data_IF_030430095758
#
_entry.id   IF_030430095758
#
_cell.length_a   1.000
_cell.length_b   1.000
_cell.length_c   1.000
_cell.angle_alpha   90.00
_cell.angle_beta   90.00
_cell.angle_gamma   90.00
#
_symmetry.space_group_name_H-M   'P 1'
#
loop_
_entity.id
_entity.type
_entity.pdbx_description
1 polymer ?
#
# COMPACT_ATOMS: atom_id res chain seq x y z
N UNK A 1 -18.16 -17.16 -65.86
CA UNK A 1 -18.17 -16.60 -64.80
C UNK A 1 -17.19 -16.74 -64.05
N UNK A 2 -16.99 -15.80 -63.36
CA UNK A 2 -15.93 -15.08 -62.61
C UNK A 2 -16.25 -14.31 -61.79
N UNK A 3 -16.54 -14.91 -60.10
CA UNK A 3 -17.04 -14.81 -59.19
C UNK A 3 -15.67 -14.42 -58.67
N UNK A 4 -15.46 -12.82 -57.79
CA UNK A 4 -14.46 -12.12 -57.46
C UNK A 4 -14.72 -11.78 -55.74
N UNK A 5 -13.53 -12.67 -55.03
CA UNK A 5 -13.47 -12.96 -53.83
C UNK A 5 -13.25 -11.81 -53.22
N UNK A 6 -13.56 -10.57 -52.90
CA UNK A 6 -13.60 -9.43 -52.28
C UNK A 6 -14.37 -9.12 -51.00
N UNK A 7 -14.00 -8.83 -49.89
CA UNK A 7 -14.72 -8.87 -49.27
C UNK A 7 -15.09 -9.65 -47.96
N UNK A 8 -13.90 -9.85 -46.73
CA UNK A 8 -14.16 -9.95 -45.61
C UNK A 8 -12.63 -9.98 -44.95
N UNK A 9 -12.37 -8.73 -44.38
CA UNK A 9 -11.36 -8.17 -43.57
C UNK A 9 -11.28 -7.33 -43.25
N UNK A 10 -12.49 -7.20 -42.25
CA UNK A 10 -12.75 -5.74 -41.26
C UNK A 10 -13.44 -5.78 -40.47
N UNK A 11 -12.77 -7.47 -39.35
CA UNK A 11 -13.83 -7.40 -38.21
C UNK A 11 -12.07 -8.18 -37.24
N UNK A 12 -11.12 -8.09 -37.34
CA UNK A 12 -10.35 -8.24 -36.38
C UNK A 12 -9.51 -6.67 -35.68
N UNK A 13 -9.87 -6.85 -33.88
CA UNK A 13 -9.35 -6.03 -32.96
C UNK A 13 -8.34 -5.31 -33.25
N UNK A 14 -7.87 -4.26 -32.87
CA UNK A 14 -6.82 -3.67 -33.03
C UNK A 14 -5.72 -4.27 -32.02
N UNK A 15 -5.68 -4.74 -31.44
CA UNK A 15 -4.50 -5.38 -30.43
C UNK A 15 -3.92 -6.18 -30.62
N UNK A 16 -3.87 -7.06 -32.25
CA UNK A 16 -3.21 -8.21 -32.83
C UNK A 16 -2.31 -7.82 -33.39
N UNK A 17 -1.80 -6.62 -33.63
CA UNK A 17 -1.28 -6.24 -34.96
C UNK A 17 0.74 -5.96 -34.61
N UNK A 18 0.77 -6.22 -33.30
CA UNK A 18 1.79 -5.20 -32.83
C UNK A 18 2.84 -6.95 -32.71
N UNK A 19 2.92 -7.74 -32.86
CA UNK A 19 4.07 -9.10 -32.96
C UNK A 19 4.43 -9.64 -34.13
N UNK A 20 5.04 -8.93 -34.87
CA UNK A 20 5.13 -9.58 -36.27
C UNK A 20 6.76 -8.68 -36.50
N UNK A 21 7.98 -8.29 -35.81
CA UNK A 21 8.88 -7.54 -36.32
C UNK A 21 10.12 -7.90 -35.13
N UNK A 22 10.74 -9.03 -34.89
CA UNK A 22 12.24 -9.11 -34.18
C UNK A 22 12.85 -9.91 -35.55
N UNK A 23 13.38 -8.88 -36.24
CA UNK A 23 14.02 -10.06 -37.01
C UNK A 23 15.99 -9.79 -36.50
N UNK A 24 16.15 -11.13 -36.53
CA UNK A 24 17.97 -11.39 -36.40
C UNK A 24 18.47 -10.39 -36.61
N UNK A 25 19.36 -10.06 -35.10
CA UNK A 25 20.76 -9.84 -35.48
C UNK A 25 21.70 -10.05 -34.51
N UNK A 26 22.74 -11.05 -35.94
CA UNK A 26 23.86 -11.62 -35.57
C UNK A 26 25.02 -11.66 -34.85
N UNK A 27 25.42 -12.24 -33.95
CA UNK A 27 26.47 -11.89 -33.04
C UNK A 27 27.96 -12.02 -33.84
N UNK A 28 28.55 -11.09 -33.49
CA UNK A 28 30.15 -11.02 -33.31
C UNK A 28 30.66 -10.49 -32.64
N UNK A 29 31.58 -11.11 -31.56
CA UNK A 29 32.51 -11.12 -31.53
C UNK A 29 33.68 -10.68 -30.81
N UNK A 30 34.31 -11.10 -29.70
CA UNK A 30 34.94 -10.06 -28.28
C UNK A 30 35.21 -10.99 -27.79
N UNK A 31 36.32 -11.78 -27.46
CA UNK A 31 37.29 -12.88 -26.59
C UNK A 31 38.20 -11.56 -26.24
N UNK A 32 37.91 -11.50 -24.83
CA UNK A 32 39.10 -10.44 -24.27
C UNK A 32 39.49 -11.31 -23.07
N UNK A 33 40.74 -11.96 -22.90
CA UNK A 33 41.51 -12.87 -22.18
C UNK A 33 41.95 -11.59 -21.57
N UNK A 34 41.58 -11.87 -19.99
CA UNK A 34 42.78 -10.97 -18.95
C UNK A 34 43.77 -11.58 -18.40
N UNK A 35 44.66 -11.73 -18.24
CA UNK A 35 45.44 -12.82 -17.64
C UNK A 35 45.78 -11.80 -16.14
N UNK A 36 45.65 -13.46 -15.04
CA UNK A 36 46.08 -13.08 -13.68
C UNK A 36 47.38 -13.01 -13.10
N UNK A 37 47.79 -12.50 -13.39
CA UNK A 37 49.24 -11.78 -12.60
C UNK A 37 48.82 -12.38 -11.00
N UNK A 38 49.57 -13.40 -10.25
CA UNK A 38 50.20 -13.72 -9.19
C UNK A 38 51.03 -13.29 -8.77
N UNK A 39 51.68 -12.51 -7.53
CA UNK A 39 52.63 -11.59 -7.05
C UNK A 39 51.93 -11.64 -5.51
N UNK A 40 52.66 -12.29 -4.79
CA UNK A 40 53.64 -13.17 -4.22
C UNK A 40 53.58 -12.47 -2.98
N UNK A 41 53.65 -13.55 -2.04
CA UNK A 41 54.59 -13.29 -0.70
C UNK A 41 54.37 -12.30 0.42
N UNK A 42 54.33 -12.95 1.67
CA UNK A 42 54.74 -12.12 3.00
C UNK A 42 54.13 -12.89 4.27
N UNK A 43 55.19 -13.53 5.01
CA UNK A 43 55.31 -14.03 5.88
C UNK A 43 55.46 -13.39 7.36
N UNK A 44 55.00 -13.71 8.27
CA UNK A 44 55.10 -13.18 9.23
C UNK A 44 53.92 -12.88 10.71
N UNK A 45 53.83 -13.28 11.65
CA UNK A 45 54.18 -13.97 13.15
C UNK A 45 53.10 -13.20 14.10
N UNK A 46 52.95 -14.50 15.04
CA UNK A 46 53.05 -14.30 16.32
C UNK A 46 51.92 -13.75 16.86
N UNK A 47 51.63 -14.33 18.06
CA UNK A 47 51.40 -14.28 19.57
C UNK A 47 50.11 -13.60 19.84
N UNK A 48 49.52 -14.11 20.46
CA UNK A 48 49.46 -14.76 21.85
C UNK A 48 47.35 -15.41 22.41
N UNK A 49 47.34 -16.36 22.62
CA UNK A 49 45.98 -16.51 23.66
C UNK A 49 46.37 -15.41 24.85
N UNK A 50 45.19 -15.07 25.26
CA UNK A 50 44.85 -15.17 26.40
C UNK A 50 43.22 -15.16 27.00
N UNK A 51 42.90 -16.48 27.34
CA UNK A 51 41.97 -16.90 28.58
C UNK A 51 41.64 -15.55 29.27
N UNK A 52 40.27 -15.37 29.30
CA UNK A 52 39.85 -14.74 30.51
C UNK A 52 38.44 -15.21 30.43
N UNK A 53 38.34 -16.15 31.20
CA UNK A 53 37.13 -16.53 32.24
C UNK A 53 36.74 -16.13 32.99
N UNK A 54 35.78 -15.92 33.30
CA UNK A 54 34.92 -15.25 34.74
C UNK A 54 34.05 -14.39 34.41
N UNK A 55 32.84 -14.74 34.93
CA UNK A 55 31.93 -14.70 35.89
C UNK A 55 30.25 -14.44 35.44
N UNK A 56 29.62 -15.74 35.81
CA UNK A 56 28.25 -15.10 35.62
C UNK A 56 27.87 -14.13 36.93
N UNK A 57 27.44 -13.55 36.47
CA UNK A 57 26.52 -12.43 37.31
C UNK A 57 25.27 -13.25 37.51
N UNK A 58 24.87 -13.00 38.87
CA UNK A 58 23.51 -13.75 39.76
C UNK A 58 22.58 -12.77 39.27
N UNK A 59 21.43 -13.71 38.47
CA UNK A 59 19.92 -13.24 38.49
C UNK A 59 19.28 -12.70 39.55
N UNK A 60 18.85 -11.28 39.63
CA UNK A 60 18.00 -10.97 41.30
C UNK A 60 16.37 -11.52 41.38
N UNK A 61 16.52 -12.53 42.37
CA UNK A 61 15.23 -12.98 42.74
C UNK A 61 14.00 -11.56 42.92
N UNK A 62 13.19 -12.54 42.39
CA UNK A 62 11.46 -12.40 42.75
C UNK A 62 11.71 -10.94 43.11
N UNK A 63 10.78 -10.22 42.67
CA UNK A 63 9.70 -9.05 43.50
C UNK A 63 8.23 -9.41 43.59
N UNK A 64 7.92 -9.91 44.37
CA UNK A 64 6.28 -10.40 44.74
C UNK A 64 5.47 -9.22 44.48
N UNK A 65 4.45 -10.31 43.32
CA UNK A 65 3.04 -10.50 42.90
C UNK A 65 2.20 -10.17 43.52
N UNK A 66 1.56 -8.98 43.73
CA UNK A 66 0.21 -8.58 44.58
C UNK A 66 -1.26 -9.22 43.61
N UNK A 67 -2.08 -9.97 44.06
CA UNK A 67 -3.41 -10.56 43.71
C UNK A 67 -3.75 -9.10 43.35
N UNK A 68 -4.48 -8.97 42.34
CA UNK A 68 -5.90 -8.29 42.01
C UNK A 68 -6.93 -8.43 42.47
N UNK A 69 -7.02 -7.70 43.89
CA UNK A 69 -8.71 -8.19 44.41
C UNK A 69 -9.45 -7.65 43.58
N UNK A 70 -10.42 -8.52 42.96
CA UNK A 70 -12.16 -8.74 42.66
C UNK A 70 -13.01 -7.54 43.33
N UNK A 71 -13.40 -7.09 43.06
CA UNK A 71 -14.67 -5.76 43.22
C UNK A 71 -15.97 -6.55 42.84
N UNK A 72 -16.76 -7.22 43.90
CA UNK A 72 -17.99 -7.69 43.68
C UNK A 72 -19.06 -6.59 42.97
N UNK A 73 -19.93 -7.05 41.98
CA UNK A 73 -20.73 -6.16 41.42
C UNK A 73 -22.25 -5.56 42.78
N UNK A 74 -22.38 -4.60 42.93
CA UNK A 74 -23.49 -4.66 43.75
C UNK A 74 -24.69 -5.05 43.07
N UNK A 75 -25.61 -4.80 44.05
CA UNK A 75 -27.02 -5.48 43.44
C UNK A 75 -28.23 -4.09 42.79
N UNK A 76 -28.44 -3.92 41.54
CA UNK A 76 -28.95 -3.24 40.69
C UNK A 76 -30.27 -3.27 41.22
N UNK A 77 -30.94 -2.05 41.74
CA UNK A 77 -32.74 -1.79 41.49
C UNK A 77 -33.58 -2.52 40.56
N UNK A 78 -34.17 -3.29 40.82
CA UNK A 78 -35.31 -4.07 40.02
C UNK A 78 -36.40 -3.31 39.21
N UNK A 79 -36.54 -3.58 37.66
CA UNK A 79 -37.41 -3.11 36.79
C UNK A 79 -39.21 -3.29 37.20
N UNK A 80 -39.55 -2.41 36.58
CA UNK A 80 -41.27 -2.57 36.49
C UNK A 80 -41.28 -2.14 35.06
N UNK A 81 -42.30 -2.29 34.25
CA UNK A 81 -43.21 -2.50 33.12
C UNK A 81 -43.39 -2.53 32.12
N UNK A 82 -43.84 -3.79 31.47
CA UNK A 82 -44.48 -4.01 30.40
C UNK A 82 -45.18 -2.74 29.69
N UNK A 83 -44.76 -2.35 28.53
CA UNK A 83 -45.82 -1.72 28.14
C UNK A 83 -45.70 -1.62 25.96
N UNK A 84 -47.00 -2.20 25.46
CA UNK A 84 -47.57 -1.64 24.39
C UNK A 84 -46.17 -1.89 22.71
N UNK A 85 -46.82 -2.75 21.97
CA UNK A 85 -46.87 -2.55 20.58
C UNK A 85 -46.74 -1.37 19.87
N UNK A 86 -45.30 -1.08 19.20
CA UNK A 86 -45.65 -0.34 18.33
C UNK A 86 -45.12 -0.40 16.93
N UNK A 87 -45.86 0.05 15.92
CA UNK A 87 -45.10 -0.74 14.42
C UNK A 87 -44.23 -0.43 14.08
N UNK A 88 -42.71 -0.99 14.09
CA UNK A 88 -41.76 -0.83 14.02
C UNK A 88 -41.60 0.07 12.57
N UNK A 89 -41.26 1.50 12.13
CA UNK A 89 -41.09 2.11 10.74
C UNK A 89 -40.01 1.31 9.75
N UNK A 90 -40.25 0.37 9.19
CA UNK A 90 -39.75 0.01 7.59
C UNK A 90 -39.32 0.96 6.94
N UNK A 91 -37.91 1.92 6.99
CA UNK A 91 -37.72 2.62 5.50
C UNK A 91 -37.03 3.32 6.24
N UNK A 92 -35.45 3.03 5.95
CA UNK A 92 -34.69 3.89 5.96
C UNK A 92 -34.53 3.70 4.27
N UNK A 93 -35.10 4.59 3.81
CA UNK A 93 -34.90 5.57 2.34
C UNK A 93 -33.40 6.41 2.90
N UNK A 94 -32.71 6.21 2.23
CA UNK A 94 -31.43 6.84 2.30
C UNK A 94 -31.58 8.12 1.20
N UNK A 95 -31.85 9.12 1.81
CA UNK A 95 -32.43 10.40 0.91
C UNK A 95 -30.67 11.11 0.22
N UNK A 96 -30.64 11.14 -0.59
CA UNK A 96 -29.91 12.15 -1.23
C UNK A 96 -28.89 13.35 -0.40
N UNK A 97 -27.72 13.56 -0.69
CA UNK A 97 -28.00 14.58 0.37
C UNK A 97 -27.90 16.16 -0.21
N UNK A 98 -28.39 16.98 0.42
CA UNK A 98 -28.36 17.73 0.13
C UNK A 98 -27.55 18.68 0.22
N UNK A 99 -27.89 19.90 -1.05
CA UNK A 99 -26.61 20.67 -0.86
C UNK A 99 -25.67 21.69 0.29
N UNK A 100 -24.58 21.20 0.60
CA UNK A 100 -24.03 21.05 1.55
C UNK A 100 -23.73 20.20 2.59
N UNK A 101 -23.65 18.96 2.26
CA UNK A 101 -23.59 17.84 2.73
C UNK A 101 -21.90 17.78 2.52
N UNK A 102 -20.97 17.28 3.75
CA UNK A 102 -19.87 17.17 3.52
C UNK A 102 -19.16 15.67 3.82
N UNK A 103 -18.90 14.99 2.82
CA UNK A 103 -18.78 13.10 3.46
C UNK A 103 -16.83 13.59 3.74
N UNK A 104 -16.90 12.68 4.82
CA UNK A 104 -15.39 12.69 5.40
C UNK A 104 -15.26 11.51 5.55
N UNK A 105 -14.09 10.27 5.05
CA UNK A 105 -14.03 8.93 5.33
C UNK A 105 -12.79 8.84 5.24
N UNK A 106 -12.40 7.57 6.15
CA UNK A 106 -10.67 6.62 5.91
C UNK A 106 -11.08 5.99 5.09
N UNK A 107 -10.28 5.27 4.63
CA UNK A 107 -10.11 4.01 3.51
C UNK A 107 -8.87 3.54 3.54
N UNK A 108 -8.76 2.17 3.57
CA UNK A 108 -7.31 1.54 3.46
C UNK A 108 -7.26 -0.03 4.29
N UNK A 109 -6.15 -0.31 4.55
CA UNK A 109 -5.81 -1.61 5.41
C UNK A 109 -6.54 -1.51 6.96
N UNK A 110 -7.52 -2.24 7.06
CA UNK A 110 -7.75 -2.58 8.35
C UNK A 110 -8.57 -1.31 8.80
N UNK A 111 -10.00 -0.99 7.93
CA UNK A 111 -10.50 0.58 7.93
C UNK A 111 -11.57 -0.61 7.35
N UNK A 112 -13.14 -0.17 8.32
CA UNK A 112 -14.28 -0.93 8.39
C UNK A 112 -14.98 0.11 7.50
N UNK A 113 -14.52 1.09 6.61
CA UNK A 113 -15.58 2.15 6.00
C UNK A 113 -14.72 2.19 3.94
N UNK A 114 -14.95 2.71 3.44
CA UNK A 114 -14.40 2.93 1.89
C UNK A 114 -13.87 1.71 1.51
N UNK A 115 -13.55 1.45 0.66
CA UNK A 115 -13.15 0.30 -0.35
C UNK A 115 -11.55 0.17 -0.33
N UNK A 116 -10.97 -0.74 -0.09
CA UNK A 116 -8.93 -0.77 -0.80
C UNK A 116 -9.34 -2.59 -1.35
N UNK A 117 -8.52 -2.43 -2.39
CA UNK A 117 -8.07 -3.52 -2.92
C UNK A 117 -6.19 -3.45 -3.29
N UNK A 118 -5.82 -4.74 -3.70
CA UNK A 118 -4.82 -5.24 -4.06
C UNK A 118 -4.80 -5.88 -5.18
N UNK A 119 -3.73 -5.49 -6.06
CA UNK A 119 -3.68 -6.10 -7.32
C UNK A 119 -2.21 -6.53 -7.44
N UNK A 120 -2.08 -7.55 -8.53
CA UNK A 120 -0.50 -8.07 -8.37
C UNK A 120 0.40 -8.39 -7.16
N UNK A 121 -0.36 -9.15 -6.31
CA UNK A 121 0.12 -9.24 -5.15
C UNK A 121 0.50 -10.55 -5.18
N UNK A 122 1.38 -10.63 -4.62
CA UNK A 122 2.79 -12.25 -4.39
C UNK A 122 3.55 -11.89 -3.03
N UNK A 123 4.04 -12.78 -2.51
CA UNK A 123 4.30 -13.42 -0.88
C UNK A 123 4.91 -13.88 -1.14
N UNK A 124 6.19 -14.28 -1.99
CA UNK A 124 7.73 -15.13 -2.51
C UNK A 124 8.28 -14.51 -2.89
N UNK A 125 9.70 -14.29 -1.95
CA UNK A 125 11.18 -13.87 -1.75
C UNK A 125 11.09 -12.63 -1.30
N UNK A 126 12.26 -11.89 -1.16
CA UNK A 126 12.39 -10.99 -0.75
C UNK A 126 11.92 -8.90 -0.84
N UNK A 127 11.69 -9.31 -1.91
CA UNK A 127 10.38 -8.48 -2.62
C UNK A 127 8.99 -8.85 -2.15
N UNK A 128 8.86 -9.84 -2.23
CA UNK A 128 7.20 -9.85 -2.24
C UNK A 128 6.43 -9.08 -1.25
N UNK A 129 5.28 -8.82 -1.14
CA UNK A 129 4.28 -8.01 -0.38
C UNK A 129 4.39 -8.70 0.88
N UNK A 130 3.88 -7.64 1.73
CA UNK A 130 3.44 -8.22 3.14
C UNK A 130 2.64 -7.17 4.21
N UNK A 131 1.96 -7.65 4.95
CA UNK A 131 1.03 -6.70 6.03
C UNK A 131 1.88 -5.97 7.00
N UNK A 132 1.93 -5.06 7.43
CA UNK A 132 2.16 -4.69 8.55
C UNK A 132 1.22 -3.95 9.58
N UNK A 133 1.16 -4.89 10.91
CA UNK A 133 -0.12 -5.16 11.90
C UNK A 133 -0.24 -4.05 12.38
N UNK A 134 1.29 -2.64 12.33
CA UNK A 134 0.64 -1.34 13.08
C UNK A 134 1.90 -0.51 12.59
N UNK A 135 2.04 0.48 13.07
CA UNK A 135 2.19 2.30 12.56
C UNK A 135 1.38 2.67 11.21
N UNK A 136 0.34 2.09 10.84
CA UNK A 136 -0.24 2.77 10.10
C UNK A 136 -1.12 3.96 10.86
N UNK A 137 -2.51 4.39 10.62
CA UNK A 137 -3.65 5.17 11.03
C UNK A 137 -4.67 4.45 11.70
N UNK A 138 -5.05 4.01 13.04
CA UNK A 138 -5.17 4.13 13.96
C UNK A 138 -6.69 4.82 14.41
N UNK A 139 -7.65 5.02 14.36
CA UNK A 139 -8.68 5.68 13.60
C UNK A 139 -9.73 6.19 13.02
N UNK A 140 -10.88 6.22 13.37
CA UNK A 140 -11.98 6.38 12.43
C UNK A 140 -12.31 5.01 11.78
N UNK A 141 -11.99 3.98 12.40
CA UNK A 141 -12.55 2.93 12.29
C UNK A 141 -11.69 1.82 11.56
N UNK A 142 -10.18 2.60 11.53
CA UNK A 142 -9.05 1.58 11.23
C UNK A 142 -8.04 1.59 12.31
N UNK A 143 -7.60 0.28 12.33
CA UNK A 143 -7.11 -0.56 12.74
C UNK A 143 -5.17 -0.73 12.88
N UNK A 144 -4.99 0.34 12.17
CA UNK A 144 -3.50 0.88 11.80
C UNK A 144 -2.41 -0.16 11.05
N UNK A 145 -3.21 -1.11 10.43
CA UNK A 145 -2.21 -2.25 9.74
C UNK A 145 -2.09 -1.17 8.65
N UNK A 146 -1.09 -1.88 7.87
CA UNK A 146 -0.83 -1.35 6.17
C UNK A 146 -0.37 -2.71 5.17
N UNK A 147 -0.23 -2.26 4.29
CA UNK A 147 0.27 -3.01 3.25
C UNK A 147 1.62 -2.74 2.83
N UNK A 148 2.91 -3.09 2.72
CA UNK A 148 3.97 -3.03 2.26
C UNK A 148 3.98 -3.45 0.59
N UNK A 149 4.26 -2.77 -0.39
CA UNK A 149 3.76 -2.61 -1.27
C UNK A 149 5.53 -2.98 -2.07
N UNK A 150 5.85 -4.41 -2.87
CA UNK A 150 7.23 -3.81 -3.81
C UNK A 150 7.01 -3.08 -4.61
N UNK A 151 8.30 -2.40 -4.29
CA UNK A 151 8.88 -1.65 -5.85
C UNK A 151 9.12 -2.11 -7.24
N UNK A 152 8.96 -1.98 -8.09
CA UNK A 152 9.24 -2.16 -9.17
C UNK A 152 10.66 -2.65 -9.79
N UNK A 153 11.54 -1.70 -9.13
CA UNK A 153 12.84 -1.82 -9.62
C UNK A 153 13.22 -0.54 -10.14
N UNK A 154 12.37 -0.08 -10.96
CA UNK A 154 12.22 1.04 -11.78
C UNK A 154 12.04 2.14 -11.57
N UNK A 155 12.26 3.77 -11.47
CA UNK A 155 11.97 4.85 -10.87
C UNK A 155 10.58 5.43 -12.16
N UNK A 156 10.55 4.55 -13.63
CA UNK A 156 9.78 5.26 -14.71
C UNK A 156 8.84 4.60 -14.90
N UNK A 157 8.98 2.86 -14.42
CA UNK A 157 8.25 1.69 -15.06
C UNK A 157 7.31 0.82 -14.17
N UNK A 158 6.01 0.66 -14.04
CA UNK A 158 4.97 -0.15 -13.12
C UNK A 158 5.49 -1.85 -13.46
N UNK A 159 5.05 -2.16 -12.53
CA UNK A 159 5.32 -4.04 -12.81
C UNK A 159 3.98 -4.55 -12.13
N UNK A 160 2.59 -3.41 -12.38
CA UNK A 160 1.48 -4.10 -11.94
C UNK A 160 1.07 -4.52 -10.34
N UNK A 161 2.07 -4.06 -9.32
CA UNK A 161 1.65 -4.35 -8.07
C UNK A 161 0.93 -2.74 -7.67
N UNK A 162 0.26 -3.15 -7.29
CA UNK A 162 -1.20 -1.55 -7.11
C UNK A 162 -1.86 -2.07 -5.46
N UNK A 163 -1.91 -0.75 -5.11
CA UNK A 163 -3.06 -0.49 -4.00
C UNK A 163 -3.61 0.53 -4.41
N UNK A 164 -5.59 0.19 -4.56
CA UNK A 164 -6.55 1.05 -4.91
C UNK A 164 -7.43 1.47 -3.49
N UNK A 165 -7.88 2.73 -3.64
CA UNK A 165 -8.86 3.80 -2.34
C UNK A 165 -9.94 3.99 -3.09
N UNK A 166 -11.41 3.50 -2.75
CA UNK A 166 -12.10 4.16 -3.44
C UNK A 166 -13.66 4.43 -2.40
N UNK A 167 -13.99 5.55 -2.50
CA UNK A 167 -15.24 6.27 -1.85
C UNK A 167 -16.23 6.34 -2.37
N UNK A 168 -17.61 5.90 -2.17
CA UNK A 168 -18.74 5.78 -2.87
C UNK A 168 -19.38 6.93 -2.10
N UNK A 169 -19.13 7.76 -3.49
CA UNK A 169 -19.69 9.27 -2.58
C UNK A 169 -21.52 9.32 -2.56
N UNK A 170 -21.76 8.86 -3.72
CA UNK A 170 -22.80 9.11 -4.44
C UNK A 170 -23.20 10.85 -5.10
N UNK A 171 -24.21 10.91 -5.46
CA UNK A 171 -24.44 12.28 -6.72
C UNK A 171 -24.47 13.65 -5.53
N UNK A 172 -24.03 14.85 -5.96
CA UNK A 172 -23.49 16.26 -5.88
C UNK A 172 -22.40 16.61 -5.13
N UNK A 173 -21.18 15.50 -4.99
CA UNK A 173 -20.08 15.92 -4.90
C UNK A 173 -18.91 16.38 -6.42
N UNK A 174 -18.65 17.56 -5.88
CA UNK A 174 -17.72 18.12 -7.27
C UNK A 174 -16.28 18.03 -6.93
N UNK A 175 -15.55 17.97 -6.04
CA UNK A 175 -14.88 18.19 -5.30
C UNK A 175 -14.15 17.25 -4.26
N UNK A 176 -12.97 16.14 -3.76
CA UNK A 176 -12.38 15.38 -2.56
C UNK A 176 -11.12 16.40 -2.82
N UNK A 177 -11.10 16.61 -1.45
CA UNK A 177 -9.43 16.79 -0.87
C UNK A 177 -9.04 15.81 -0.25
N UNK A 178 -7.77 15.50 -0.19
CA UNK A 178 -7.06 13.86 0.16
C UNK A 178 -6.00 13.83 1.34
N UNK A 179 -5.89 13.60 2.44
CA UNK A 179 -4.81 13.10 3.45
C UNK A 179 -4.36 11.90 3.32
N UNK A 180 -3.00 11.26 2.98
CA UNK A 180 -2.38 10.26 2.88
C UNK A 180 -1.95 10.03 4.30
N UNK A 181 -2.09 8.86 5.09
CA UNK A 181 -1.63 9.03 6.22
C UNK A 181 -0.02 7.78 5.74
N UNK A 182 1.57 8.38 6.22
CA UNK A 182 2.86 7.54 5.94
C UNK A 182 2.98 6.71 7.42
N UNK A 183 2.90 5.57 6.97
CA UNK A 183 2.87 4.70 8.44
C UNK A 183 4.18 5.16 8.98
N UNK A 184 4.79 4.80 10.54
CA UNK A 184 5.65 4.36 10.80
C UNK A 184 5.92 3.14 11.47
N UNK A 185 6.41 2.15 11.00
CA UNK A 185 6.54 0.58 12.19
C UNK A 185 7.88 0.65 13.01
N UNK A 186 8.89 1.39 12.60
CA UNK A 186 10.31 1.80 13.48
C UNK A 186 10.75 1.21 11.97
N UNK A 187 10.60 0.41 10.90
CA UNK A 187 11.55 -0.16 10.40
C UNK A 187 11.01 0.38 8.80
N UNK A 188 12.95 1.68 8.81
CA UNK A 188 12.19 2.66 7.37
C UNK A 188 12.22 2.19 6.05
N UNK A 189 12.50 0.79 5.82
CA UNK A 189 11.94 0.02 4.43
C UNK A 189 10.82 -0.36 4.12
N UNK A 190 9.64 -0.16 4.92
CA UNK A 190 8.23 -0.48 5.01
C UNK A 190 7.48 0.61 4.64
N UNK A 191 8.23 1.84 4.58
CA UNK A 191 7.69 3.38 4.03
C UNK A 191 8.81 3.54 3.50
N UNK A 192 9.35 3.82 2.19
CA UNK A 192 10.13 4.54 1.55
C UNK A 192 10.54 4.75 0.41
N UNK A 193 8.89 4.86 -0.01
CA UNK A 193 8.47 5.40 -1.44
C UNK A 193 9.51 7.06 -1.27
N UNK A 194 10.28 7.17 -2.16
CA UNK A 194 10.79 8.52 -2.71
C UNK A 194 11.03 9.13 -3.89
N UNK A 195 9.73 9.36 -4.80
CA UNK A 195 8.35 9.24 -4.35
C UNK A 195 7.58 7.99 -4.18
N UNK A 196 6.48 8.04 -3.82
CA UNK A 196 5.44 7.04 -3.65
C UNK A 196 4.85 8.05 -4.97
N UNK A 197 4.10 7.49 -6.23
CA UNK A 197 3.00 7.74 -7.23
C UNK A 197 1.75 7.42 -6.87
N UNK A 198 1.32 8.15 -7.21
CA UNK A 198 -0.21 8.01 -7.18
C UNK A 198 -1.23 8.21 -8.14
N UNK A 199 -2.38 8.09 -8.63
CA UNK A 199 -3.17 8.48 -9.86
C UNK A 199 -4.91 8.12 -9.31
N UNK A 200 -5.10 9.47 -9.60
CA UNK A 200 -7.06 9.75 -9.28
C UNK A 200 -7.41 9.09 -10.43
N UNK A 201 -8.07 8.18 -10.02
CA UNK A 201 -9.14 7.00 -11.35
C UNK A 201 -10.65 7.86 -11.22
N UNK A 202 -11.51 7.63 -12.08
CA UNK A 202 -12.67 8.09 -11.98
C UNK A 202 -13.48 6.02 -12.21
N UNK A 203 -12.98 5.27 -12.22
CA UNK A 203 -13.41 4.17 -11.85
C UNK A 203 -12.16 3.45 -11.19
N UNK A 204 -12.70 2.84 -9.64
CA UNK A 204 -11.46 1.96 -9.28
C UNK A 204 -10.94 0.94 -10.00
N UNK A 205 -12.23 -0.12 -10.83
CA UNK A 205 -11.70 -1.64 -11.34
C UNK A 205 -10.66 -0.94 -12.65
N UNK A 206 -10.58 0.34 -13.36
CA UNK A 206 -9.87 0.97 -14.44
C UNK A 206 -8.71 1.87 -14.40
N UNK A 207 -7.17 1.39 -14.79
CA UNK A 207 -6.30 2.06 -14.34
C UNK A 207 -6.13 2.72 -15.86
N UNK A 208 -6.72 2.89 -16.26
CA UNK A 208 -7.10 3.63 -17.45
C UNK A 208 -7.82 4.98 -17.62
N UNK A 209 -8.55 4.62 -16.51
CA UNK A 209 -9.47 5.66 -16.05
C UNK A 209 -9.12 6.66 -15.26
N UNK A 210 -7.73 7.17 -14.80
CA UNK A 210 -6.65 7.99 -14.53
C UNK A 210 -6.81 9.69 -15.28
N UNK A 211 -7.45 10.57 -14.56
CA UNK A 211 -7.53 11.60 -15.15
C UNK A 211 -6.33 12.65 -14.70
N UNK A 212 -5.58 12.47 -13.51
CA UNK A 212 -4.69 13.40 -12.70
C UNK A 212 -3.90 12.31 -11.66
N UNK A 213 -2.86 12.69 -11.25
CA UNK A 213 -1.91 12.19 -9.81
C UNK A 213 -1.18 13.24 -9.18
N UNK A 214 -0.68 12.67 -7.63
CA UNK A 214 0.34 13.11 -7.47
C UNK A 214 1.67 12.44 -6.76
N UNK A 215 2.33 12.87 -5.69
CA UNK A 215 3.27 11.97 -5.63
C UNK A 215 3.61 12.60 -3.69
N UNK A 216 3.64 11.35 -2.90
CA UNK A 216 4.44 11.93 -1.43
C UNK A 216 5.92 11.01 -1.64
N UNK A 217 6.52 11.70 -0.54
CA UNK A 217 7.81 11.05 -0.18
C UNK A 217 7.78 10.76 1.40
N UNK A 218 7.12 9.28 0.92
CA UNK A 218 6.73 8.86 2.65
C UNK A 218 8.19 8.89 3.44
N UNK A 219 9.35 8.58 2.92
CA UNK A 219 11.03 9.07 3.54
C UNK A 219 10.73 10.16 4.41
N UNK A 220 9.87 11.22 3.82
CA UNK A 220 10.18 12.55 4.83
C UNK A 220 8.88 12.56 5.86
N UNK A 221 8.10 11.70 5.66
CA UNK A 221 6.59 12.14 6.20
C UNK A 221 5.86 10.64 7.38
N UNK A 222 7.37 9.76 7.50
CA UNK A 222 6.96 8.51 8.54
C UNK A 222 6.37 9.24 10.00
N UNK A 223 4.72 8.67 10.24
CA UNK A 223 4.15 8.91 11.17
C UNK A 223 3.55 9.65 11.26
N UNK A 224 3.28 10.30 9.34
CA UNK A 224 2.27 11.60 9.99
C UNK A 224 1.08 11.29 8.32
N UNK A 225 0.33 12.06 8.54
CA UNK A 225 -1.12 12.81 8.02
C UNK A 225 -0.50 13.76 7.07
N UNK A 226 -0.47 13.88 5.37
CA UNK A 226 -0.23 14.55 4.57
C UNK A 226 -1.07 15.06 3.58
N UNK A 227 -1.51 16.40 4.17
CA UNK A 227 -2.26 17.00 3.08
C UNK A 227 -2.06 16.89 1.92
N UNK A 228 -2.84 16.35 0.67
CA UNK A 228 -2.75 16.79 -0.92
C UNK A 228 -3.75 17.90 -1.22
N UNK A 229 -3.32 18.11 -2.35
CA UNK A 229 -4.77 18.94 -2.83
C UNK A 229 -5.77 18.42 -3.05
N UNK A 230 -6.95 19.15 -3.58
CA UNK A 230 -8.31 18.95 -3.96
C UNK A 230 -8.30 18.41 -4.97
N UNK A 231 -9.33 17.44 -5.81
CA UNK A 231 -9.18 17.26 -6.78
C UNK A 231 -10.95 16.77 -7.71
N UNK A 232 -11.03 17.37 -9.19
CA UNK A 232 -12.57 17.37 -9.12
C UNK A 232 -12.64 15.74 -9.08
N UNK A 233 -14.41 15.60 -8.72
CA UNK A 233 -15.03 14.54 -8.76
C UNK A 233 -15.31 13.84 -10.26
N UNK A 234 -15.41 13.00 -10.64
CA UNK A 234 -15.62 12.33 -11.97
C UNK A 234 -17.26 11.15 -12.03
N UNK A 235 -17.83 11.25 -11.10
CA UNK A 235 -18.85 10.52 -11.18
C UNK A 235 -19.26 10.29 -9.16
N UNK A 236 -19.69 9.31 -9.32
CA UNK A 236 -20.34 8.73 -7.85
C UNK A 236 -19.42 7.76 -7.00
N UNK A 237 -17.89 8.27 -7.42
CA UNK A 237 -16.81 7.05 -6.76
C UNK A 237 -15.80 8.26 -6.96
N UNK A 238 -15.14 7.98 -6.18
CA UNK A 238 -13.90 8.63 -6.00
C UNK A 238 -12.68 7.65 -5.79
N UNK A 239 -11.87 7.72 -6.60
CA UNK A 239 -10.50 6.52 -5.97
C UNK A 239 -9.33 7.25 -6.08
N UNK A 240 -7.99 6.62 -5.49
CA UNK A 240 -6.92 6.81 -5.98
C UNK A 240 -6.15 5.13 -6.28
N UNK A 241 -4.76 5.05 -7.06
CA UNK A 241 -4.34 4.01 -7.14
C UNK A 241 -2.91 4.30 -6.85
N UNK A 242 -2.64 3.98 -6.13
CA UNK A 242 -0.72 3.55 -5.69
C UNK A 242 -0.17 3.03 -7.20
N UNK A 243 1.06 3.17 -7.33
CA UNK A 243 1.87 2.21 -8.79
C UNK A 243 3.15 2.03 -8.19
N UNK A 244 3.44 0.72 -8.14
CA UNK A 244 4.83 0.59 -7.89
C UNK A 244 6.04 1.05 -8.29
N UNK A 245 6.18 2.50 -9.15
CA UNK A 245 7.21 2.55 -9.74
C UNK A 245 8.03 2.79 -8.30
N UNK A 246 9.52 2.50 -8.12
CA UNK A 246 10.27 3.15 -7.44
C UNK A 246 11.37 1.89 -7.49
N UNK A 247 12.62 2.74 -6.88
CA UNK A 247 14.01 1.94 -7.03
C UNK A 247 14.12 0.88 -5.22
N UNK A 248 14.43 -0.07 -5.31
CA UNK A 248 14.10 -0.76 -3.96
C UNK A 248 15.83 -1.54 -4.04
N UNK A 249 16.82 -0.83 -4.86
CA UNK A 249 18.46 -1.71 -4.55
C UNK A 249 19.49 -0.18 -4.90
N UNK A 250 20.51 -0.47 -4.68
CA UNK A 250 21.55 0.43 -5.26
C UNK A 250 22.37 0.79 -4.11
N UNK A 251 21.67 1.04 -2.90
CA UNK A 251 22.70 1.43 -1.42
C UNK A 251 22.00 0.11 -0.56
N UNK A 252 22.78 -0.27 0.38
CA UNK A 252 21.61 -1.35 1.46
C UNK A 252 20.96 -0.37 2.30
N UNK A 253 20.32 0.77 2.44
CA UNK A 253 19.32 1.30 2.52
C UNK A 253 18.01 1.54 1.88
N UNK A 254 18.48 0.65 0.62
CA UNK A 254 17.03 0.58 -0.38
C UNK A 254 16.66 -0.70 -0.25
N UNK A 255 17.41 -1.77 0.32
CA UNK A 255 17.34 -3.13 -0.59
C UNK A 255 16.12 -4.16 0.23
N UNK A 256 15.05 -4.11 -0.84
CA UNK A 256 14.02 -4.73 0.04
C UNK A 256 13.21 -3.34 0.52
N UNK A 257 13.18 -2.22 -0.03
CA UNK A 257 12.30 -1.22 0.42
C UNK A 257 10.70 -1.40 -0.74
N UNK A 258 10.07 -0.44 0.44
CA UNK A 258 8.38 -1.22 -0.46
C UNK A 258 7.87 0.18 -0.38
N UNK A 259 6.84 0.53 -0.66
CA UNK A 259 5.95 1.62 -0.89
C UNK A 259 5.25 1.15 0.40
N UNK A 260 4.19 1.80 1.38
CA UNK A 260 3.44 1.68 2.40
C UNK A 260 2.28 1.78 1.24
N UNK A 261 1.12 1.43 1.41
CA UNK A 261 -0.25 1.44 1.14
C UNK A 261 -1.13 1.86 2.73
N UNK A 262 -1.02 2.37 3.37
CA UNK A 262 -1.92 3.26 3.99
C UNK A 262 -2.98 3.67 4.34
N UNK A 263 -3.63 4.08 5.56
CA UNK A 263 -4.76 4.61 5.34
C UNK A 263 -4.70 6.06 4.70
N UNK A 264 -5.98 6.14 3.94
CA UNK A 264 -6.07 7.42 3.27
C UNK A 264 -7.64 7.99 3.40
N UNK A 265 -7.68 9.76 3.88
CA UNK A 265 -9.01 10.77 3.95
C UNK A 265 -9.54 11.22 2.56
N UNK A 266 -10.16 10.54 2.31
CA UNK A 266 -11.36 11.81 1.81
C UNK A 266 -12.02 12.33 2.38
N UNK A 267 -11.73 14.02 2.07
CA UNK A 267 -13.03 15.13 2.40
C UNK A 267 -13.81 15.60 1.21
N UNK A 268 -15.03 15.54 0.46
CA UNK A 268 -15.66 15.95 0.08
C UNK A 268 -16.86 17.24 0.51
N UNK A 269 -16.95 17.39 -0.82
CA UNK A 269 -18.19 18.52 -1.14
C UNK A 269 -18.74 18.88 -2.65
#
# INVERSE_FOLDING_TARGET
MRETLTGRLSTLPRRRKALLAAGVVVAAGGLVTVASLLVGGGLGGGGSRTDAAGRAGALPDRVGGGAPTRIAPGPGPAAPGAGADGPVPSGTSSEPPTDGDRFTQWAGPGCSAGTYTERGRFESGDAGWYTVENGGFDGGGCDGRFSAVPMSGSPTEDRGSTAVWAWRLGRGFSECALTVFVPDSGRPRDAAGDPTVYRVLSDPEDADSAYTGFAVRQTEHRGSAVPVRSYPVKGEVFAVQLIDRGRDWGDAGRVGAHHAAAQMRATCH
#
